data_IF_971371095844
#
_entry.id   IF_971371095844
#
_cell.length_a   1.000
_cell.length_b   1.000
_cell.length_c   1.000
_cell.angle_alpha   90.00
_cell.angle_beta   90.00
_cell.angle_gamma   90.00
#
_symmetry.space_group_name_H-M   'P 1'
#
loop_
_entity.id
_entity.type
_entity.pdbx_description
1 polymer ?
#
# COMPACT_ATOMS: atom_id res chain seq x y z
N UNK A 1 17.87 -5.29 -24.17
CA UNK A 1 16.48 -5.53 -24.56
C UNK A 1 15.72 -5.18 -23.28
N UNK A 2 15.71 -4.08 -22.87
CA UNK A 2 14.22 -2.94 -22.53
C UNK A 2 13.13 -3.04 -22.24
N UNK A 3 11.97 -3.22 -21.84
CA UNK A 3 10.81 -2.88 -22.30
C UNK A 3 10.02 -2.01 -22.69
N UNK A 4 11.01 -0.70 -22.13
CA UNK A 4 10.68 0.44 -23.24
C UNK A 4 11.23 0.25 -25.42
N UNK A 5 12.09 -0.52 -25.23
CA UNK A 5 12.01 -0.61 -27.03
C UNK A 5 11.11 -1.36 -28.19
N UNK A 6 9.94 -2.05 -27.34
CA UNK A 6 8.95 -2.30 -28.11
C UNK A 6 7.98 -0.96 -28.42
N UNK A 7 7.87 0.05 -27.90
CA UNK A 7 6.90 1.05 -28.32
C UNK A 7 7.91 2.07 -28.83
N UNK A 8 8.99 1.67 -29.37
CA UNK A 8 9.80 2.77 -30.30
C UNK A 8 9.17 3.61 -31.57
N UNK A 9 9.30 4.35 -31.44
CA UNK A 9 8.75 5.32 -32.97
C UNK A 9 7.63 5.24 -33.89
N UNK A 10 5.86 4.88 -33.17
CA UNK A 10 5.07 5.02 -34.80
C UNK A 10 5.25 6.54 -34.55
N UNK A 11 5.57 7.55 -34.63
CA UNK A 11 5.56 8.96 -35.03
C UNK A 11 5.66 8.92 -36.69
N UNK A 12 6.50 7.79 -36.62
CA UNK A 12 6.17 7.66 -38.44
C UNK A 12 5.18 7.66 -38.72
N UNK A 13 4.06 8.35 -39.00
CA UNK A 13 3.03 8.31 -39.84
C UNK A 13 3.05 7.20 -41.08
N UNK A 14 2.69 5.88 -41.27
CA UNK A 14 2.21 5.04 -41.67
C UNK A 14 1.74 5.41 -43.36
N UNK A 15 2.50 5.96 -44.49
CA UNK A 15 2.72 6.01 -45.77
C UNK A 15 2.33 4.51 -46.35
N UNK A 16 1.27 3.90 -46.77
CA UNK A 16 1.23 3.02 -47.37
C UNK A 16 1.81 3.50 -49.37
N UNK A 17 2.18 2.11 -49.47
CA UNK A 17 3.00 2.89 -50.70
C UNK A 17 1.81 2.11 -51.81
N UNK A 18 0.23 2.46 -51.80
CA UNK A 18 -0.03 1.54 -52.42
C UNK A 18 -1.31 2.78 -52.64
N UNK A 19 -1.76 3.17 -54.11
CA UNK A 19 -2.77 4.02 -54.29
C UNK A 19 -4.33 3.98 -53.89
N UNK A 20 -4.35 2.80 -53.27
CA UNK A 20 -5.74 2.23 -52.96
C UNK A 20 -6.02 2.80 -51.03
N UNK A 21 -7.45 3.46 -51.13
CA UNK A 21 -7.70 3.91 -50.25
C UNK A 21 -8.55 2.89 -49.05
N UNK A 22 -8.20 1.72 -49.35
CA UNK A 22 -9.09 0.52 -48.88
C UNK A 22 -7.73 -0.76 -48.65
N UNK A 23 -7.46 -1.01 -47.07
CA UNK A 23 -6.68 -2.43 -46.34
C UNK A 23 -7.83 -3.04 -46.95
N UNK A 24 -7.57 -4.85 -46.53
CA UNK A 24 -8.04 -5.91 -46.22
C UNK A 24 -8.30 -6.62 -44.54
N UNK A 25 -9.31 -6.18 -44.20
CA UNK A 25 -9.33 -7.47 -42.55
C UNK A 25 -10.27 -8.58 -42.54
N UNK A 26 -10.71 -8.92 -41.43
CA UNK A 26 -11.19 -10.22 -41.48
C UNK A 26 -13.22 -9.98 -42.04
N UNK A 27 -13.60 -8.84 -41.90
CA UNK A 27 -14.84 -8.68 -42.33
C UNK A 27 -14.56 -7.89 -43.88
N UNK A 28 -13.73 -7.93 -44.77
CA UNK A 28 -13.63 -7.60 -46.10
C UNK A 28 -12.92 -6.18 -46.03
N UNK A 29 -12.83 -5.60 -47.29
CA UNK A 29 -11.92 -4.11 -47.66
C UNK A 29 -13.06 -3.31 -46.60
N UNK A 30 -11.59 -2.28 -45.54
CA UNK A 30 -11.61 -1.74 -44.89
C UNK A 30 -11.11 -0.01 -45.49
N UNK A 31 -11.70 1.02 -45.09
CA UNK A 31 -10.72 1.85 -45.35
C UNK A 31 -9.59 2.04 -44.27
N UNK A 32 -8.11 2.47 -45.09
CA UNK A 32 -6.66 2.83 -44.17
C UNK A 32 -7.09 3.57 -42.91
N UNK A 33 -7.82 4.42 -42.97
CA UNK A 33 -7.57 5.36 -41.58
C UNK A 33 -8.39 4.65 -40.65
N UNK A 34 -9.68 3.74 -41.11
CA UNK A 34 -10.26 3.24 -40.29
C UNK A 34 -9.35 2.14 -39.52
N UNK A 35 -8.57 1.04 -40.00
CA UNK A 35 -7.58 0.17 -39.73
C UNK A 35 -6.92 1.02 -39.00
N UNK A 36 -5.92 1.92 -39.54
CA UNK A 36 -5.13 2.72 -38.49
C UNK A 36 -5.94 3.02 -36.88
N UNK A 37 -6.85 3.35 -36.96
CA UNK A 37 -7.91 3.75 -35.88
C UNK A 37 -8.23 2.78 -35.20
N UNK A 38 -8.32 1.62 -35.75
CA UNK A 38 -8.77 0.62 -35.05
C UNK A 38 -7.30 -0.09 -33.88
N UNK A 39 -6.24 -0.07 -34.99
CA UNK A 39 -5.12 -0.47 -34.29
C UNK A 39 -4.55 0.59 -33.10
N UNK A 40 -5.27 2.09 -33.90
CA UNK A 40 -5.04 2.64 -32.32
C UNK A 40 -5.73 2.42 -31.23
N UNK A 41 -6.60 2.14 -30.91
CA UNK A 41 -7.99 1.85 -29.95
C UNK A 41 -7.54 0.95 -29.38
N UNK A 42 -7.09 -0.46 -30.09
CA UNK A 42 -6.95 -1.23 -29.69
C UNK A 42 -5.43 -1.36 -28.66
N UNK A 43 -4.25 -0.97 -29.19
CA UNK A 43 -3.23 -0.83 -28.11
C UNK A 43 -3.53 -0.02 -27.35
N UNK A 44 -4.93 1.12 -27.31
CA UNK A 44 -4.73 2.25 -26.25
C UNK A 44 -5.32 0.99 -24.88
N UNK A 45 -6.71 0.39 -25.57
CA UNK A 45 -7.40 -0.38 -24.63
C UNK A 45 -6.46 -1.24 -24.14
N UNK A 46 -5.58 -1.79 -24.38
CA UNK A 46 -4.77 -3.18 -24.21
C UNK A 46 -4.06 -2.34 -23.13
N UNK A 47 -2.95 -1.22 -23.19
CA UNK A 47 -2.54 -0.42 -22.23
C UNK A 47 -3.53 0.24 -21.20
N UNK A 48 -4.28 0.97 -21.13
CA UNK A 48 -5.47 1.52 -20.53
C UNK A 48 -5.70 -0.17 -19.49
N UNK A 49 -6.36 -1.17 -19.95
CA UNK A 49 -6.38 -2.29 -19.78
C UNK A 49 -5.56 -2.67 -18.52
N UNK A 50 -4.38 -3.06 -18.78
CA UNK A 50 -2.90 -3.13 -18.15
C UNK A 50 -2.54 -1.99 -16.89
N UNK A 51 -2.49 -0.98 -17.34
CA UNK A 51 -2.77 0.16 -16.41
C UNK A 51 -3.39 0.08 -15.35
N UNK A 52 -4.81 0.12 -15.51
CA UNK A 52 -6.19 0.07 -14.91
C UNK A 52 -5.91 -1.47 -13.75
N UNK A 53 -5.61 -2.51 -14.35
CA UNK A 53 -5.64 -3.48 -13.56
C UNK A 53 -4.48 -3.71 -12.90
N UNK A 54 -3.42 -3.00 -12.88
CA UNK A 54 -2.46 -2.42 -12.45
C UNK A 54 -2.90 -1.74 -11.03
N UNK A 55 -3.80 -0.59 -11.02
CA UNK A 55 -3.90 0.24 -9.82
C UNK A 55 -5.11 -0.02 -9.62
N UNK A 56 -5.76 -1.14 -9.64
CA UNK A 56 -7.26 -1.77 -8.76
C UNK A 56 -6.63 -2.62 -8.41
N UNK A 57 -5.13 -3.54 -8.62
CA UNK A 57 -4.32 -4.27 -7.26
C UNK A 57 -3.71 -3.69 -6.39
N UNK A 58 -3.23 -2.30 -6.61
CA UNK A 58 -3.00 -1.60 -5.36
C UNK A 58 -3.87 -1.29 -4.75
N UNK A 59 -4.93 -0.88 -5.32
CA UNK A 59 -6.19 0.06 -4.19
C UNK A 59 -6.56 -1.28 -3.55
N UNK A 60 -7.02 -1.97 -4.30
CA UNK A 60 -7.16 -3.29 -3.33
C UNK A 60 -6.64 -3.66 -2.14
N UNK A 61 -4.91 -4.18 -2.08
CA UNK A 61 -4.05 -3.86 -1.29
C UNK A 61 -3.92 -2.75 0.05
N UNK A 62 -4.05 -1.78 -0.51
CA UNK A 62 -4.16 -0.13 0.11
C UNK A 62 -5.71 -0.95 0.90
N UNK A 63 -6.39 -0.75 0.54
CA UNK A 63 -7.90 -1.02 1.55
C UNK A 63 -8.18 -1.80 1.92
N UNK A 64 -8.01 -3.15 1.83
CA UNK A 64 -7.22 -4.18 3.03
C UNK A 64 -6.25 -3.86 3.88
N UNK A 65 -5.47 -3.39 3.71
CA UNK A 65 -4.25 -2.91 4.61
C UNK A 65 -4.15 -1.69 5.78
N UNK A 66 -4.90 -0.88 4.86
CA UNK A 66 -4.91 1.12 5.58
C UNK A 66 -5.56 0.93 6.94
N UNK A 67 -7.04 -0.04 6.67
CA UNK A 67 -7.79 0.05 8.39
C UNK A 67 -6.90 -0.85 9.23
N UNK A 68 -6.12 -1.85 9.02
CA UNK A 68 -5.26 -2.88 10.11
C UNK A 68 -4.29 -1.94 10.69
N UNK A 69 -3.57 -0.98 10.08
CA UNK A 69 -2.46 -0.11 10.29
C UNK A 69 -3.23 0.78 11.06
N UNK A 70 -4.27 1.66 10.67
CA UNK A 70 -5.16 2.44 11.17
C UNK A 70 -5.21 1.82 12.85
N UNK A 71 -5.89 0.79 13.14
CA UNK A 71 -6.37 0.32 14.47
C UNK A 71 -5.08 0.06 15.06
N UNK A 72 -3.56 -0.47 14.07
CA UNK A 72 -2.78 -0.64 15.07
C UNK A 72 -1.95 0.90 15.74
N UNK A 73 -2.10 1.95 14.64
CA UNK A 73 -1.38 3.27 15.09
C UNK A 73 -2.35 3.82 16.03
N UNK A 74 -3.91 3.68 16.20
CA UNK A 74 -4.76 4.29 17.11
C UNK A 74 -4.36 3.08 18.60
N UNK A 75 -3.59 2.29 18.50
CA UNK A 75 -3.36 1.37 20.19
C UNK A 75 -1.79 2.47 20.44
N UNK A 76 -0.91 2.41 19.77
CA UNK A 76 0.02 2.30 19.58
C UNK A 76 -0.10 4.06 20.35
N UNK A 77 -1.29 4.50 20.09
CA UNK A 77 -1.42 6.20 20.68
C UNK A 77 -1.97 6.43 21.98
N UNK A 78 -2.65 5.24 21.95
CA UNK A 78 -3.24 5.28 23.58
C UNK A 78 -2.27 4.88 24.70
N UNK A 79 -1.62 3.90 24.25
CA UNK A 79 -0.21 3.09 25.08
C UNK A 79 0.60 4.75 25.19
N UNK A 80 0.91 5.14 24.44
CA UNK A 80 1.84 6.55 24.93
C UNK A 80 1.20 7.66 25.39
N UNK A 81 0.24 7.37 25.02
CA UNK A 81 -1.10 8.96 25.88
C UNK A 81 -0.65 8.53 27.68
N UNK A 82 -1.23 7.05 27.37
CA UNK A 82 -1.50 6.29 29.11
C UNK A 82 0.00 6.64 29.47
N UNK A 83 1.25 6.65 28.87
CA UNK A 83 2.95 6.61 28.97
C UNK A 83 3.17 8.26 29.72
N UNK A 84 2.77 9.09 29.05
CA UNK A 84 2.33 10.48 28.58
C UNK A 84 2.02 10.77 30.00
N UNK A 85 0.86 10.60 30.81
CA UNK A 85 -0.05 10.76 31.99
C UNK A 85 1.21 10.55 33.06
N UNK A 86 1.50 9.25 32.65
CA UNK A 86 2.23 8.69 33.94
C UNK A 86 3.44 9.31 34.22
N UNK A 87 4.44 9.74 33.15
CA UNK A 87 5.75 11.08 32.91
C UNK A 87 5.27 11.95 33.61
N UNK A 88 3.82 13.04 33.55
CA UNK A 88 3.47 13.92 33.55
C UNK A 88 3.09 14.39 35.42
N UNK A 89 2.41 12.98 35.92
CA UNK A 89 2.39 12.86 37.36
C UNK A 89 4.19 11.88 37.53
N UNK A 90 5.10 12.15 37.22
CA UNK A 90 6.44 12.00 37.66
C UNK A 90 6.23 10.65 38.17
N UNK A 91 5.79 9.59 37.74
CA UNK A 91 5.83 8.14 37.95
C UNK A 91 6.36 7.15 37.41
N UNK A 92 7.39 7.86 35.92
CA UNK A 92 7.88 7.17 35.37
C UNK A 92 9.08 7.65 35.05
N UNK A 93 10.13 7.41 34.87
CA UNK A 93 11.44 8.18 34.22
C UNK A 93 11.08 8.48 32.74
N UNK A 94 11.85 9.61 32.59
CA UNK A 94 11.80 10.22 30.88
C UNK A 94 12.53 9.28 30.41
N UNK A 95 13.34 8.34 30.56
CA UNK A 95 14.20 7.36 29.75
C UNK A 95 12.81 5.94 29.27
N UNK A 96 12.77 5.60 30.47
CA UNK A 96 11.36 4.75 30.53
C UNK A 96 10.45 5.15 29.01
N UNK A 97 10.02 6.10 29.22
CA UNK A 97 9.00 6.69 27.92
C UNK A 97 9.80 6.90 26.20
N UNK A 98 11.02 7.32 26.69
CA UNK A 98 11.63 7.50 25.33
C UNK A 98 11.90 6.39 24.89
N UNK A 99 12.18 5.22 25.62
CA UNK A 99 12.42 3.71 25.44
C UNK A 99 11.35 2.88 24.70
N UNK A 100 9.96 3.14 25.27
CA UNK A 100 8.74 3.16 24.80
C UNK A 100 8.66 3.91 23.74
N UNK A 101 9.30 5.11 23.27
CA UNK A 101 8.49 5.52 21.64
C UNK A 101 9.42 5.17 20.96
N UNK A 102 11.02 4.57 21.37
CA UNK A 102 11.30 3.96 20.44
C UNK A 102 10.61 2.80 20.02
N UNK A 103 10.81 1.73 20.98
CA UNK A 103 9.92 0.22 20.54
C UNK A 103 8.54 0.25 20.03
N UNK A 104 8.02 1.41 20.37
CA UNK A 104 6.47 1.18 19.20
C UNK A 104 6.23 2.14 18.06
N UNK A 105 7.79 2.41 17.50
CA UNK A 105 7.42 3.10 16.88
C UNK A 105 7.11 1.77 15.31
N UNK A 106 6.12 2.91 14.93
CA UNK A 106 5.29 2.32 13.23
C UNK A 106 5.94 1.61 12.40
N UNK A 107 7.57 1.75 12.34
CA UNK A 107 8.17 1.31 11.23
C UNK A 107 8.80 0.29 11.43
N UNK A 108 8.45 0.22 13.28
CA UNK A 108 9.12 -1.30 14.08
C UNK A 108 8.29 -1.84 14.41
N UNK A 109 6.84 -2.07 14.66
CA UNK A 109 5.99 -2.51 14.61
C UNK A 109 5.02 -3.00 13.53
N UNK A 110 4.99 -2.27 12.75
CA UNK A 110 4.94 -2.73 11.03
C UNK A 110 6.07 -3.85 10.43
N UNK A 111 6.39 -4.45 11.39
CA UNK A 111 8.08 -5.01 10.27
C UNK A 111 7.36 -6.12 9.20
N UNK A 112 7.81 -6.52 8.73
CA UNK A 112 7.44 -7.74 7.46
C UNK A 112 7.36 -9.21 8.37
N UNK A 113 7.84 -9.33 9.69
CA UNK A 113 8.70 -10.54 10.59
C UNK A 113 7.43 -10.85 11.39
N UNK A 114 5.98 -9.46 11.61
CA UNK A 114 4.61 -10.05 12.36
C UNK A 114 3.39 -9.71 11.57
N UNK A 115 4.31 -10.65 9.75
CA UNK A 115 3.02 -10.98 9.08
C UNK A 115 3.33 -12.30 8.73
N UNK A 116 2.48 -12.55 8.56
CA UNK A 116 2.11 -14.20 7.95
C UNK A 116 2.21 -14.52 6.64
N UNK A 117 2.99 -15.40 5.72
CA UNK A 117 2.92 -15.74 5.04
C UNK A 117 1.54 -15.99 3.43
N UNK A 118 0.52 -14.73 4.36
CA UNK A 118 -0.67 -14.35 3.95
C UNK A 118 -0.49 -12.91 4.12
N UNK A 119 0.09 -12.26 4.00
CA UNK A 119 0.48 -10.70 4.83
C UNK A 119 -1.16 -10.44 5.72
N UNK A 120 -1.40 -11.29 6.66
CA UNK A 120 -2.35 -11.25 7.65
C UNK A 120 -1.62 -10.87 9.16
N UNK A 121 -1.88 -9.62 9.68
CA UNK A 121 -1.08 -9.27 11.33
C UNK A 121 -2.17 -10.35 12.06
N UNK A 122 -1.36 -10.73 12.93
CA UNK A 122 -1.56 -11.03 14.47
C UNK A 122 -2.36 -9.85 14.75
N UNK A 123 -3.21 -10.41 15.44
CA UNK A 123 -4.23 -9.68 16.31
C UNK A 123 -3.43 -8.45 16.96
N UNK A 124 -4.21 -7.48 17.01
CA UNK A 124 -3.72 -6.09 17.88
C UNK A 124 -3.21 -6.48 19.29
N UNK A 125 -3.77 -7.53 19.90
CA UNK A 125 -3.42 -7.73 21.51
C UNK A 125 -2.76 -8.59 21.41
N UNK A 126 -2.12 -9.42 20.33
CA UNK A 126 -1.04 -10.46 20.17
C UNK A 126 0.60 -9.73 19.92
N UNK A 127 0.46 -8.30 19.48
CA UNK A 127 1.41 -8.16 19.27
C UNK A 127 2.24 -8.05 20.51
N UNK A 128 3.57 -8.37 20.25
CA UNK A 128 4.82 -8.61 21.87
C UNK A 128 5.23 -7.17 22.32
N UNK A 129 5.39 -6.38 21.53
CA UNK A 129 5.65 -4.83 22.31
C UNK A 129 4.18 -3.76 22.66
N UNK A 130 3.17 -4.26 22.10
CA UNK A 130 2.11 -3.93 22.55
C UNK A 130 1.84 -4.61 24.17
N UNK A 131 2.10 -6.10 24.18
CA UNK A 131 1.60 -6.68 25.26
C UNK A 131 2.14 -6.19 26.25
N UNK A 132 3.57 -5.97 26.46
CA UNK A 132 5.11 -5.61 26.86
C UNK A 132 4.68 -4.47 27.43
N UNK A 133 4.23 -2.91 26.47
CA UNK A 133 4.07 -1.73 26.95
C UNK A 133 2.34 -1.58 28.06
N UNK A 134 1.66 -2.67 27.49
CA UNK A 134 0.25 -2.62 28.07
C UNK A 134 0.31 -3.44 29.61
N UNK A 135 0.88 -4.25 29.57
CA UNK A 135 1.04 -4.84 30.99
C UNK A 135 2.37 -4.02 31.95
N UNK A 136 2.83 -3.07 31.44
CA UNK A 136 3.94 -1.80 31.98
C UNK A 136 3.53 -0.84 32.54
N UNK A 137 2.30 -0.72 31.67
CA UNK A 137 1.04 0.77 32.44
C UNK A 137 0.23 -0.29 33.29
N UNK A 138 -0.56 -1.14 32.96
CA UNK A 138 -1.40 -1.72 34.15
C UNK A 138 -0.50 -1.83 35.50
N UNK A 139 1.10 -2.47 35.51
CA UNK A 139 1.17 -2.49 36.76
C UNK A 139 1.44 -1.24 37.36
N UNK A 140 1.57 0.26 36.76
CA UNK A 140 1.55 1.14 37.36
C UNK A 140 0.74 1.89 37.65
N UNK A 141 -0.61 1.40 37.22
CA UNK A 141 -1.93 2.01 37.41
C UNK A 141 -2.60 0.84 38.91
N UNK A 142 -1.96 -0.18 38.84
CA UNK A 142 -2.14 -1.02 40.06
C UNK A 142 -2.07 -0.56 41.61
N UNK A 143 -0.70 -0.24 41.41
CA UNK A 143 -0.18 0.46 42.53
C UNK A 143 -0.83 1.93 42.95
N UNK A 144 -2.00 2.44 42.42
CA UNK A 144 -2.44 3.41 42.60
C UNK A 144 -3.97 3.32 43.46
N UNK A 145 -4.64 1.98 43.18
CA UNK A 145 -5.82 1.67 44.02
C UNK A 145 -5.17 1.04 45.42
N UNK A 146 -4.45 0.76 45.85
CA UNK A 146 -3.79 0.11 46.74
C UNK A 146 -3.47 1.05 48.02
N UNK A 147 -3.55 2.42 47.26
CA UNK A 147 -2.83 3.60 48.27
C UNK A 147 -4.22 4.58 48.41
#
# INVERSE_FOLDING_TARGET
>A
MTFDDIWLSDDEEYKPAITENYGLDDNGPVHVDLLSLKRKHAKQGYLDGISKAKEESLQQGFDEGYPIGARMGARIGEILAQLKILLMQSKISAEDYDSAFHELNIKKVLQTDFFDSKLNMLDEREHPMIRKWMTFCESKRDLQSQL
#
